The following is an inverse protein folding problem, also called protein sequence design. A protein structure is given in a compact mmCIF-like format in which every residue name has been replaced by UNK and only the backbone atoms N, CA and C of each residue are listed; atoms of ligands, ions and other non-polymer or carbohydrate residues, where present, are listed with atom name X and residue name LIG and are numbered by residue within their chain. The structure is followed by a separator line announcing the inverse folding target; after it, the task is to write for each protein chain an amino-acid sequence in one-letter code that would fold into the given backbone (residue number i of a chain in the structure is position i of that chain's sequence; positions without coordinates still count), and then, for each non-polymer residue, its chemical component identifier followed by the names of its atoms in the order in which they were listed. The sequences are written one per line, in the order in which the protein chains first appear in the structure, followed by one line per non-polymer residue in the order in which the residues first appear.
data_IF_336473291984
#
_entry.id   IF_336473291984
#
_cell.length_a   1.000
_cell.length_b   1.000
_cell.length_c   1.000
_cell.angle_alpha   90.00
_cell.angle_beta   90.00
_cell.angle_gamma   90.00
#
_symmetry.space_group_name_H-M   'P 1'
#
loop_
_entity.id
_entity.type
_entity.pdbx_description
1 polymer ?
#
# COMPACT_ATOMS: atom_id res chain seq x y z
N UNK A 1 -60.25 24.91 -40.00
CA UNK A 1 -59.87 24.91 -38.67
C UNK A 1 -58.59 23.49 -39.11
N UNK A 2 -57.45 24.35 -38.53
CA UNK A 2 -55.95 23.79 -38.73
C UNK A 2 -56.09 22.97 -37.06
N UNK A 3 -55.79 21.73 -37.16
CA UNK A 3 -55.38 20.96 -36.36
C UNK A 3 -53.78 21.13 -35.75
N UNK A 4 -53.71 21.86 -34.40
CA UNK A 4 -52.45 21.92 -33.93
C UNK A 4 -51.96 20.34 -33.25
N UNK A 5 -51.41 19.63 -33.92
CA UNK A 5 -50.39 18.48 -33.43
C UNK A 5 -48.86 18.77 -32.31
N UNK A 6 -49.69 18.91 -30.90
CA UNK A 6 -48.70 19.30 -30.16
C UNK A 6 -47.77 18.45 -29.96
N UNK A 7 -46.23 17.97 -30.69
CA UNK A 7 -45.49 16.88 -30.60
C UNK A 7 -45.06 17.19 -28.65
N UNK A 8 -45.40 15.94 -27.94
CA UNK A 8 -45.00 15.73 -26.77
C UNK A 8 -43.34 15.20 -26.84
N UNK A 9 -42.12 15.89 -27.03
CA UNK A 9 -40.71 15.44 -26.70
C UNK A 9 -40.61 15.43 -25.56
N UNK A 10 -40.81 13.64 -24.86
CA UNK A 10 -40.41 13.03 -23.70
C UNK A 10 -39.24 13.02 -24.31
N UNK A 11 -38.17 13.72 -23.59
CA UNK A 11 -36.69 13.89 -23.35
C UNK A 11 -37.03 13.23 -21.98
N UNK A 12 -36.56 11.48 -22.36
CA UNK A 12 -35.96 10.32 -20.97
C UNK A 12 -34.59 11.20 -20.91
N UNK A 13 -34.30 11.50 -19.94
CA UNK A 13 -33.36 12.16 -19.26
C UNK A 13 -33.20 10.42 -18.40
N UNK A 14 -31.96 10.04 -19.30
CA UNK A 14 -31.42 8.54 -18.57
C UNK A 14 -30.78 9.34 -17.67
N UNK A 15 -30.79 9.48 -16.43
CA UNK A 15 -29.88 9.50 -15.09
C UNK A 15 -29.21 8.43 -15.41
N UNK A 16 -28.47 8.15 -15.92
CA UNK A 16 -27.46 6.74 -15.77
C UNK A 16 -27.22 6.93 -13.59
N UNK A 17 -27.27 6.45 -12.80
CA UNK A 17 -27.31 6.46 -11.46
C UNK A 17 -26.16 5.31 -12.07
N UNK A 18 -24.96 5.52 -11.63
CA UNK A 18 -24.31 4.54 -11.67
C UNK A 18 -24.04 3.86 -10.69
N UNK A 19 -24.74 2.94 -10.53
CA UNK A 19 -24.74 1.87 -9.36
C UNK A 19 -23.25 1.97 -8.73
N UNK A 20 -23.00 2.06 -7.41
CA UNK A 20 -22.10 1.74 -6.59
C UNK A 20 -21.76 0.95 -6.57
N UNK A 21 -20.51 0.13 -6.99
CA UNK A 21 -20.34 -1.23 -6.64
C UNK A 21 -19.33 -1.36 -6.22
N UNK A 22 -19.47 -2.03 -5.67
CA UNK A 22 -18.84 -3.28 -4.33
C UNK A 22 -17.21 -3.74 -4.29
N UNK A 23 -16.37 -3.64 -3.84
CA UNK A 23 -15.27 -4.39 -3.80
C UNK A 23 -15.66 -5.73 -3.85
N UNK A 24 -15.34 -6.69 -5.05
CA UNK A 24 -15.32 -8.17 -4.32
C UNK A 24 -14.06 -8.75 -4.32
N UNK A 25 -13.92 -10.28 -4.14
CA UNK A 25 -12.52 -10.70 -3.96
C UNK A 25 -12.12 -10.91 -5.06
N UNK A 26 -12.49 -10.74 -6.32
CA UNK A 26 -11.67 -10.58 -7.43
C UNK A 26 -11.14 -9.49 -7.97
N UNK A 27 -11.69 -8.30 -7.72
CA UNK A 27 -10.95 -7.11 -7.65
C UNK A 27 -9.56 -7.04 -6.25
N UNK A 28 -10.51 -7.22 -4.94
CA UNK A 28 -9.01 -7.52 -4.21
C UNK A 28 -7.65 -8.36 -4.83
N UNK A 29 -8.16 -9.57 -5.24
CA UNK A 29 -7.28 -10.12 -5.94
C UNK A 29 -6.30 -9.57 -6.51
N UNK A 30 -6.73 -8.72 -7.89
CA UNK A 30 -6.26 -7.89 -8.51
C UNK A 30 -5.42 -6.78 -8.10
N UNK A 31 -5.34 -6.38 -7.11
CA UNK A 31 -4.61 -5.66 -6.39
C UNK A 31 -3.83 -6.04 -5.34
N UNK A 32 -3.92 -7.31 -4.89
CA UNK A 32 -2.96 -8.16 -4.65
C UNK A 32 -1.79 -8.40 -5.29
N UNK A 33 -2.19 -9.18 -6.43
CA UNK A 33 -1.30 -9.49 -7.33
C UNK A 33 -0.33 -8.02 -7.89
N UNK A 34 -0.95 -6.86 -8.17
CA UNK A 34 -0.11 -5.91 -8.22
C UNK A 34 1.30 -5.73 -7.38
N UNK A 35 0.28 -5.53 -6.18
CA UNK A 35 1.10 -5.81 -4.80
C UNK A 35 2.59 -6.84 -4.56
N UNK A 36 2.22 -8.05 -4.41
CA UNK A 36 3.17 -9.19 -5.20
C UNK A 36 4.52 -8.59 -5.81
N UNK A 37 3.24 -8.59 -7.54
CA UNK A 37 4.67 -7.69 -8.43
C UNK A 37 5.80 -6.60 -7.64
N UNK A 38 5.36 -5.69 -7.13
CA UNK A 38 5.57 -4.53 -6.77
C UNK A 38 6.47 -5.13 -5.39
N UNK A 39 6.19 -6.35 -4.48
CA UNK A 39 7.11 -6.70 -3.10
C UNK A 39 8.99 -6.81 -4.00
N UNK A 40 8.24 -7.72 -5.16
CA UNK A 40 9.26 -8.33 -5.58
C UNK A 40 10.47 -7.50 -5.87
N UNK A 41 10.29 -6.45 -6.38
CA UNK A 41 11.27 -5.23 -7.03
C UNK A 41 11.67 -4.07 -6.20
N UNK A 42 11.63 -4.30 -4.83
CA UNK A 42 11.71 -3.00 -3.91
C UNK A 42 12.40 -3.96 -2.43
N UNK A 43 12.32 -2.86 -1.46
CA UNK A 43 12.96 -3.45 -0.58
C UNK A 43 11.85 -4.06 0.51
N UNK A 44 11.15 -4.67 0.48
CA UNK A 44 9.45 -5.21 1.29
C UNK A 44 9.58 -6.74 0.67
N UNK A 45 11.41 -7.03 -0.58
CA UNK A 45 10.79 -7.91 -1.09
C UNK A 45 11.27 -9.48 -0.33
N UNK A 46 12.62 -8.42 0.97
CA UNK A 46 13.18 -9.68 2.17
C UNK A 46 11.78 -9.91 3.74
N UNK A 47 10.59 -9.51 3.39
CA UNK A 47 9.91 -9.35 4.68
C UNK A 47 9.23 -10.49 4.46
N UNK A 48 9.01 -10.97 5.69
CA UNK A 48 8.28 -12.33 6.07
C UNK A 48 7.00 -12.21 6.00
N UNK A 49 6.73 -13.69 5.42
CA UNK A 49 5.24 -13.61 4.77
C UNK A 49 4.17 -12.87 5.74
N UNK A 50 4.43 -13.13 6.91
CA UNK A 50 3.27 -12.94 7.94
C UNK A 50 3.41 -11.27 7.63
N UNK A 51 4.39 -10.82 7.90
CA UNK A 51 4.53 -9.23 7.68
C UNK A 51 3.22 -8.89 6.44
N UNK A 52 4.58 -9.86 5.27
CA UNK A 52 3.45 -8.89 4.21
C UNK A 52 1.93 -9.10 4.00
N UNK A 53 1.72 -10.36 4.60
CA UNK A 53 0.26 -10.37 5.09
C UNK A 53 -1.05 -9.24 4.94
N UNK A 54 -0.28 -8.67 6.23
CA UNK A 54 -0.31 -7.70 7.21
C UNK A 54 -0.37 -6.80 6.26
N UNK A 55 0.60 -5.88 5.85
CA UNK A 55 1.10 -5.18 4.82
C UNK A 55 -0.29 -5.31 3.87
N UNK A 56 -0.48 -5.93 2.71
CA UNK A 56 -1.32 -6.21 1.92
C UNK A 56 -2.87 -5.85 2.42
N UNK A 57 -3.33 -6.12 4.02
CA UNK A 57 -4.56 -5.99 4.21
C UNK A 57 -4.49 -4.28 4.69
N UNK A 58 -3.36 -4.42 5.08
CA UNK A 58 -3.48 -2.70 5.45
C UNK A 58 -4.02 -1.54 4.07
N UNK A 59 -3.25 -1.91 3.09
CA UNK A 59 -3.31 -1.44 1.64
C UNK A 59 -4.12 -1.59 1.18
N UNK A 60 -5.01 -2.83 0.74
CA UNK A 60 -6.50 -3.12 0.45
C UNK A 60 -7.23 -2.27 1.25
N UNK A 61 -6.75 -2.31 2.47
CA UNK A 61 -8.43 -1.54 3.67
C UNK A 61 -8.30 0.25 3.43
N UNK A 62 -7.14 0.88 3.47
CA UNK A 62 -6.93 2.05 3.02
C UNK A 62 -7.49 2.07 1.58
N UNK A 63 -7.48 1.67 0.48
CA UNK A 63 -8.09 1.72 -0.55
C UNK A 63 -9.26 1.48 -0.88
N UNK A 64 -9.98 0.67 0.11
CA UNK A 64 -11.61 0.27 0.25
C UNK A 64 -11.92 1.49 0.96
N UNK A 65 -11.14 1.86 2.15
CA UNK A 65 -11.77 3.37 2.91
C UNK A 65 -11.68 4.46 2.08
N UNK A 66 -11.01 4.57 1.11
CA UNK A 66 -10.40 5.93 0.00
C UNK A 66 -11.71 6.09 -0.93
N UNK A 67 -11.56 4.85 -1.35
CA UNK A 67 -12.32 4.44 -3.03
C UNK A 67 -13.74 3.34 -2.61
N UNK A 68 -14.85 3.52 -1.50
CA UNK A 68 -15.51 2.41 -1.21
C UNK A 68 -16.47 2.05 -2.35
N UNK A 69 -16.57 2.67 -3.41
CA UNK A 69 -17.34 2.69 -4.90
C UNK A 69 -16.10 2.11 -5.56
N UNK A 70 -16.09 0.66 -5.99
CA UNK A 70 -14.86 0.01 -7.03
C UNK A 70 -14.83 0.82 -8.24
N UNK A 71 -15.98 1.22 -8.62
CA UNK A 71 -16.19 1.74 -10.28
C UNK A 71 -15.46 3.24 -10.00
N UNK A 72 -15.40 3.78 -9.15
CA UNK A 72 -14.54 5.40 -8.70
C UNK A 72 -12.92 5.00 -8.44
N UNK A 73 -12.66 3.86 -7.94
CA UNK A 73 -10.92 3.26 -8.01
C UNK A 73 -10.95 2.66 -9.92
N UNK A 74 -11.23 1.91 -10.27
CA UNK A 74 -11.33 1.43 -11.18
C UNK A 74 -11.32 2.64 -12.43
N UNK A 75 -11.62 3.49 -12.77
CA UNK A 75 -11.48 4.83 -13.60
C UNK A 75 -10.41 5.50 -13.38
N UNK A 76 -9.53 5.58 -12.28
CA UNK A 76 -8.65 6.25 -11.79
C UNK A 76 -7.37 6.14 -12.77
N UNK A 77 -7.01 7.02 -13.39
CA UNK A 77 -6.12 6.75 -14.29
C UNK A 77 -4.99 6.77 -14.04
N UNK A 78 -4.26 6.88 -12.64
CA UNK A 78 -3.36 6.98 -11.55
C UNK A 78 -3.34 6.04 -10.85
N UNK A 79 -3.95 5.10 -11.46
CA UNK A 79 -3.86 3.68 -10.10
C UNK A 79 -2.68 3.26 -9.27
N UNK A 80 -1.59 3.11 -10.01
CA UNK A 80 0.17 2.79 -9.33
C UNK A 80 0.39 3.61 -8.20
N UNK A 81 0.35 5.48 -8.71
CA UNK A 81 -0.01 6.21 -7.68
C UNK A 81 -0.61 6.19 -6.42
N UNK A 82 -2.11 5.75 -6.35
CA UNK A 82 -2.50 5.51 -5.52
C UNK A 82 -2.68 4.05 -4.77
N UNK A 83 -1.88 3.18 -5.07
CA UNK A 83 -1.26 1.97 -4.59
C UNK A 83 0.29 2.80 -4.08
N UNK A 84 0.96 3.15 -4.35
CA UNK A 84 2.18 3.48 -3.76
C UNK A 84 2.42 4.69 -2.51
N UNK A 85 1.14 5.19 -2.81
CA UNK A 85 0.62 6.22 -1.45
C UNK A 85 0.30 5.23 -0.09
N UNK A 86 -0.90 4.68 -1.07
CA UNK A 86 -1.15 3.40 0.22
C UNK A 86 0.01 2.65 1.07
N UNK A 87 0.47 2.18 0.06
CA UNK A 87 1.99 1.45 0.50
C UNK A 87 2.69 1.95 1.49
N UNK A 88 3.56 3.22 0.77
CA UNK A 88 4.29 3.96 1.93
C UNK A 88 3.33 4.70 3.19
N UNK A 89 1.88 4.55 3.02
CA UNK A 89 1.61 4.80 4.27
C UNK A 89 1.22 4.19 5.35
N UNK A 90 0.97 2.40 5.13
CA UNK A 90 0.88 1.32 5.61
C UNK A 90 2.69 0.94 6.02
N UNK A 91 3.38 0.92 5.35
CA UNK A 91 4.81 0.62 5.94
C UNK A 91 5.51 1.40 6.66
N UNK A 92 5.12 2.80 6.47
CA UNK A 92 5.56 3.57 7.46
C UNK A 92 4.71 3.52 8.78
N UNK A 93 3.41 3.34 9.29
CA UNK A 93 2.82 2.93 9.89
C UNK A 93 3.33 1.56 10.56
N UNK A 94 3.64 0.67 9.55
CA UNK A 94 4.47 -1.02 10.63
C UNK A 94 5.59 -0.27 11.08
N UNK A 95 6.35 0.57 10.35
CA UNK A 95 7.57 0.79 10.91
C UNK A 95 7.87 1.28 12.23
N UNK A 96 6.76 2.15 12.64
CA UNK A 96 6.61 2.87 14.03
C UNK A 96 6.89 4.22 13.95
N UNK A 97 6.86 5.19 14.91
CA UNK A 97 7.35 6.62 14.68
C UNK A 97 8.79 6.46 15.41
N UNK A 98 9.39 5.89 15.76
CA UNK A 98 10.94 5.95 16.28
C UNK A 98 11.22 4.74 15.22
N UNK A 99 10.87 4.17 14.36
CA UNK A 99 11.78 4.01 13.67
C UNK A 99 11.92 2.16 14.06
N UNK A 100 11.50 1.40 14.99
CA UNK A 100 11.41 0.51 16.40
C UNK A 100 11.30 -0.92 15.68
N UNK A 101 10.59 -0.89 14.21
CA UNK A 101 10.06 -2.22 13.78
C UNK A 101 11.19 -2.07 12.27
N UNK A 102 11.99 -1.47 12.11
CA UNK A 102 13.06 -1.98 11.32
C UNK A 102 13.15 -3.02 10.54
N UNK A 103 13.43 -4.28 11.61
CA UNK A 103 13.53 -5.91 11.64
C UNK A 103 12.47 -6.16 10.18
N UNK A 104 11.27 -5.46 10.41
CA UNK A 104 10.40 -5.77 9.78
C UNK A 104 10.59 -5.71 8.23
N UNK A 105 11.34 -4.73 7.94
CA UNK A 105 12.08 -4.73 6.18
C UNK A 105 13.29 -5.54 6.31
N UNK A 106 14.13 -5.49 7.29
CA UNK A 106 15.61 -5.53 7.29
C UNK A 106 15.82 -7.03 8.16
N UNK A 107 15.33 -7.81 7.77
CA UNK A 107 15.43 -9.31 9.16
C UNK A 107 16.82 -9.67 9.31
N UNK A 108 17.03 -9.93 10.26
CA UNK A 108 18.76 -10.31 10.82
C UNK A 108 19.27 -11.43 9.82
N UNK A 109 18.26 -12.08 9.61
CA UNK A 109 18.84 -13.37 8.49
C UNK A 109 19.58 -12.76 7.38
N UNK A 110 18.65 -11.90 6.50
CA UNK A 110 18.59 -11.31 5.51
C UNK A 110 20.31 -10.73 5.55
N UNK A 111 20.66 -10.02 6.81
CA UNK A 111 21.35 -8.86 7.06
C UNK A 111 23.00 -9.69 6.70
N UNK A 112 22.93 -10.87 7.83
CA UNK A 112 23.76 -11.77 7.91
C UNK A 112 23.95 -12.59 6.29
N UNK A 113 22.88 -13.00 5.72
CA UNK A 113 23.66 -13.40 4.33
C UNK A 113 24.15 -12.46 3.62
N UNK A 114 23.66 -11.07 3.59
CA UNK A 114 24.27 -10.22 3.05
C UNK A 114 25.93 -9.69 3.70
N UNK A 115 26.43 -10.63 4.87
CA UNK A 115 27.43 -9.90 5.19
C UNK A 115 27.29 -8.95 5.73
N UNK A 116 26.59 -7.87 6.66
CA UNK A 116 26.16 -6.57 7.33
C UNK A 116 26.07 -7.05 8.74
N UNK A 117 25.05 -8.52 9.07
CA UNK A 117 25.37 -8.47 10.18
C UNK A 117 26.34 -9.94 10.50
N UNK A 118 27.35 -9.96 11.23
CA UNK A 118 28.00 -11.24 11.88
C UNK A 118 27.17 -12.26 11.72
N UNK A 119 27.62 -13.69 10.89
CA UNK A 119 26.69 -14.37 10.95
C UNK A 119 26.48 -15.57 12.59
N UNK A 120 27.51 -15.26 13.27
CA UNK A 120 27.36 -15.63 14.76
C UNK A 120 26.98 -14.68 16.12
N UNK A 121 26.19 -13.55 15.26
CA UNK A 121 25.83 -11.83 16.01
C UNK A 121 24.81 -12.49 17.21
N UNK A 122 24.66 -12.13 18.12
CA UNK A 122 24.15 -12.74 19.05
C UNK A 122 22.78 -11.74 19.45
N UNK A 123 21.57 -12.27 20.28
CA UNK A 123 20.53 -11.44 20.23
C UNK A 123 20.97 -9.53 20.58
N UNK A 124 21.55 -9.88 21.74
CA UNK A 124 22.27 -8.44 21.91
C UNK A 124 22.88 -7.45 20.92
N UNK A 125 23.56 -8.32 20.33
CA UNK A 125 24.72 -7.35 19.50
C UNK A 125 23.61 -7.20 18.38
N UNK A 126 22.56 -8.12 17.60
CA UNK A 126 21.57 -7.48 16.97
C UNK A 126 20.58 -6.57 17.20
N UNK A 127 20.02 -6.43 18.72
CA UNK A 127 19.25 -5.25 19.37
C UNK A 127 19.87 -4.07 19.19
N UNK A 128 21.90 -4.16 19.40
CA UNK A 128 22.40 -2.61 19.66
C UNK A 128 22.31 -2.78 18.40
N UNK A 129 22.86 -3.51 17.40
CA UNK A 129 22.19 -2.83 15.36
C UNK A 129 21.95 -2.24 15.36
N UNK A 130 20.08 -2.62 15.45
CA UNK A 130 19.04 -1.85 14.97
C UNK A 130 18.76 -0.97 15.89
N UNK A 131 18.93 -0.76 16.57
CA UNK A 131 19.11 0.51 17.68
C UNK A 131 19.86 1.73 17.13
N UNK A 132 21.39 0.88 16.68
CA UNK A 132 21.97 1.85 16.01
C UNK A 132 21.36 2.68 14.57
N UNK A 133 20.61 1.96 13.81
CA UNK A 133 19.99 1.55 12.58
C UNK A 133 19.18 2.64 12.93
N UNK A 134 18.32 2.43 13.81
CA UNK A 134 16.86 3.46 14.01
C UNK A 134 17.34 4.71 14.28
N UNK A 135 18.23 4.65 14.89
CA UNK A 135 18.93 6.12 15.41
C UNK A 135 19.60 7.31 13.94
N UNK A 136 20.11 6.13 13.10
CA UNK A 136 20.48 6.69 11.84
C UNK A 136 19.55 6.99 11.25
N UNK A 137 19.19 6.10 11.03
CA UNK A 137 17.52 6.52 10.04
C UNK A 137 16.95 7.66 10.59
N UNK A 138 16.90 7.92 11.71
CA UNK A 138 16.23 9.17 12.32
C UNK A 138 16.89 10.31 12.06
N UNK A 139 18.04 10.07 12.05
CA UNK A 139 18.86 11.50 11.79
C UNK A 139 18.52 12.03 10.11
N UNK A 140 18.16 11.00 9.23
CA UNK A 140 18.10 11.95 7.96
C UNK A 140 16.67 11.62 7.54
N UNK A 141 15.67 10.96 7.90
CA UNK A 141 14.79 11.00 7.80
C UNK A 141 13.42 11.47 8.98
N UNK A 142 12.78 12.39 8.91
CA UNK A 142 11.96 13.04 9.93
C UNK A 142 10.84 12.28 10.23
N UNK A 143 10.44 11.55 9.49
CA UNK A 143 8.79 10.53 9.08
C UNK A 143 9.09 9.00 8.67
N UNK A 144 8.35 8.09 9.19
CA UNK A 144 9.01 6.69 8.40
C UNK A 144 8.58 6.41 6.94
N UNK A 145 7.37 7.62 6.59
CA UNK A 145 6.81 7.70 5.34
C UNK A 145 8.05 8.10 4.29
N UNK A 146 8.72 9.70 4.57
CA UNK A 146 9.83 10.24 3.71
C UNK A 146 10.88 8.68 3.92
N UNK A 147 11.57 7.83 4.44
CA UNK A 147 12.59 7.12 4.55
C UNK A 147 11.69 5.97 3.47
N UNK A 148 10.17 5.75 3.84
CA UNK A 148 9.77 4.41 3.20
C UNK A 148 9.29 4.95 1.28
N UNK A 149 9.51 6.05 1.15
CA UNK A 149 9.61 6.97 -0.21
C UNK A 149 10.80 6.69 -0.77
N UNK A 150 12.31 7.06 0.27
CA UNK A 150 13.67 6.23 -0.16
C UNK A 150 13.69 5.05 -0.20
N UNK A 151 13.16 3.99 -0.17
CA UNK A 151 13.33 2.59 -0.20
C UNK A 151 13.26 2.44 -1.93
#
# INVERSE_FOLDING_TARGET
MKKIITLLAVVAFVVSCSQSRKWTDKEREEVRKTLRDYRDRSAIRHMEAANYGNLEQCVLTTIEGTYPDYNKYDQLTAKEDTLNAAMVSCVGFSIGDNFENLPLLFPAAELQQAGILPAGATDEQIQAFYTCLAGKVKELYVTPQQFTVAL
#
